data_IF_866125745262
#
_entry.id   IF_866125745262
#
_cell.length_a   1.000
_cell.length_b   1.000
_cell.length_c   1.000
_cell.angle_alpha   90.00
_cell.angle_beta   90.00
_cell.angle_gamma   90.00
#
_symmetry.space_group_name_H-M   'P 1'
#
loop_
_entity.id
_entity.type
_entity.pdbx_description
1 polymer ?
#
# COMPACT_ATOMS: atom_id res chain seq x y z
N UNK A 1 24.36 -20.04 -1.38
CA UNK A 1 23.13 -19.60 -0.58
C UNK A 1 22.85 -20.33 0.56
N UNK A 2 22.16 -19.59 1.83
CA UNK A 2 21.32 -20.64 2.55
C UNK A 2 20.31 -20.66 2.30
N UNK A 3 20.02 -21.77 2.36
CA UNK A 3 17.96 -22.10 1.79
C UNK A 3 17.16 -21.48 3.48
N UNK A 4 16.69 -20.79 3.26
CA UNK A 4 15.53 -20.51 4.70
C UNK A 4 13.90 -20.63 4.26
N UNK A 5 13.27 -21.37 5.30
CA UNK A 5 12.00 -21.59 4.99
C UNK A 5 11.42 -20.17 5.64
N UNK A 6 10.43 -19.64 4.24
CA UNK A 6 9.77 -18.25 4.59
C UNK A 6 8.10 -18.69 4.40
N UNK A 7 7.34 -18.25 4.64
CA UNK A 7 6.32 -18.16 4.87
C UNK A 7 5.65 -17.10 3.57
N UNK A 8 4.88 -17.40 2.71
CA UNK A 8 4.82 -16.39 1.83
C UNK A 8 2.96 -16.28 2.17
N UNK A 9 2.75 -14.97 2.36
CA UNK A 9 1.51 -14.49 2.38
C UNK A 9 0.90 -14.11 0.97
N UNK A 10 -0.57 -14.48 1.08
CA UNK A 10 -0.89 -13.83 -0.38
C UNK A 10 -2.87 -13.52 0.05
N UNK A 11 -3.08 -12.76 -0.95
CA UNK A 11 -4.40 -12.21 -0.64
C UNK A 11 -5.25 -12.83 -1.86
N UNK A 12 -6.16 -13.54 -2.33
CA UNK A 12 -6.67 -13.51 -3.81
C UNK A 12 -7.91 -12.67 -3.53
N UNK A 13 -7.87 -11.88 -4.81
CA UNK A 13 -8.80 -11.18 -5.02
C UNK A 13 -9.82 -11.33 -6.60
N UNK A 14 -11.07 -11.75 -5.19
CA UNK A 14 -12.01 -12.08 -6.47
C UNK A 14 -13.12 -10.92 -6.83
N UNK A 15 -12.66 -9.58 -7.64
CA UNK A 15 -13.38 -8.52 -8.00
C UNK A 15 -14.70 -8.34 -8.47
N UNK A 16 -14.99 -9.79 -9.14
CA UNK A 16 -16.60 -9.81 -9.55
C UNK A 16 -17.60 -10.38 -8.15
N UNK A 17 -17.11 -10.34 -6.68
CA UNK A 17 -18.09 -10.27 -5.82
C UNK A 17 -18.00 -9.23 -4.74
N UNK A 18 -17.20 -8.03 -5.59
CA UNK A 18 -16.77 -6.64 -4.87
C UNK A 18 -18.41 -5.38 -5.33
N UNK A 19 -19.04 -5.23 -3.97
CA UNK A 19 -19.65 -4.22 -4.40
C UNK A 19 -19.44 -2.73 -4.32
N UNK A 20 -18.48 -2.80 -3.68
CA UNK A 20 -17.92 -1.42 -3.62
C UNK A 20 -18.11 -0.49 -2.71
N UNK A 21 -18.48 -1.31 -1.20
CA UNK A 21 -18.45 -0.93 0.17
C UNK A 21 -17.57 0.11 0.71
N UNK A 22 -15.95 -0.04 0.36
CA UNK A 22 -15.42 0.17 0.84
C UNK A 22 -14.29 0.01 2.50
N UNK A 23 -15.62 -0.73 2.75
CA UNK A 23 -14.83 -1.16 4.14
C UNK A 23 -13.60 -1.38 4.07
N UNK A 24 -12.85 -1.87 3.46
CA UNK A 24 -11.99 -2.09 3.20
C UNK A 24 -10.50 -1.42 3.06
N UNK A 25 -10.81 -0.10 2.83
CA UNK A 25 -10.11 1.42 2.92
C UNK A 25 -10.72 1.99 4.27
N UNK A 26 -11.64 1.95 4.76
CA UNK A 26 -11.87 2.10 6.07
C UNK A 26 -11.08 1.69 7.23
N UNK A 27 -11.53 0.66 7.29
CA UNK A 27 -10.35 -0.37 8.72
C UNK A 27 -8.73 -0.31 7.84
N UNK A 28 -8.44 -0.15 7.21
CA UNK A 28 -7.29 -0.56 6.92
C UNK A 28 -6.54 0.65 7.14
N UNK A 29 -7.52 2.35 6.99
CA UNK A 29 -6.66 3.86 7.68
C UNK A 29 -7.00 3.71 8.70
N UNK A 30 -8.15 2.83 9.30
CA UNK A 30 -8.37 3.00 10.42
C UNK A 30 -7.31 2.72 11.78
N UNK A 31 -6.50 0.93 11.35
CA UNK A 31 -5.60 0.35 11.76
C UNK A 31 -3.80 1.32 11.61
N UNK A 32 -4.15 2.07 10.46
CA UNK A 32 -2.51 2.62 10.63
C UNK A 32 -2.67 4.14 11.01
N UNK A 33 -4.24 4.31 11.70
CA UNK A 33 -3.82 5.41 12.50
C UNK A 33 -2.68 5.19 13.57
N UNK A 34 -2.16 6.70 13.78
CA UNK A 34 -1.68 6.62 15.22
C UNK A 34 -2.19 8.00 16.66
N UNK A 35 -2.79 7.16 17.86
CA UNK A 35 -2.76 5.98 18.34
C UNK A 35 -3.66 5.17 16.59
N UNK A 36 -3.38 3.37 16.77
CA UNK A 36 -4.06 2.56 16.37
C UNK A 36 -5.69 3.14 16.45
N UNK A 37 -6.82 2.88 15.41
CA UNK A 37 -8.33 3.12 15.21
C UNK A 37 -8.42 4.51 15.56
N UNK A 38 -8.00 5.33 16.16
CA UNK A 38 -8.13 6.67 16.61
C UNK A 38 -8.95 7.75 15.29
N UNK A 39 -8.37 7.42 14.09
CA UNK A 39 -9.26 7.93 13.09
C UNK A 39 -9.42 7.26 11.68
N UNK A 40 -9.88 7.55 11.04
CA UNK A 40 -10.54 7.44 9.31
C UNK A 40 -10.01 8.36 8.26
N UNK A 41 -9.37 7.60 7.32
CA UNK A 41 -9.24 8.18 6.38
C UNK A 41 -8.59 7.29 5.14
N UNK A 42 -9.35 7.02 4.30
CA UNK A 42 -9.48 6.23 3.37
C UNK A 42 -8.11 6.77 2.02
N UNK A 43 -8.07 7.78 1.95
CA UNK A 43 -7.11 8.00 1.31
C UNK A 43 -5.30 7.76 1.99
N UNK A 44 -5.33 7.97 3.14
CA UNK A 44 -4.37 6.99 3.69
C UNK A 44 -4.61 5.50 3.59
N UNK A 45 -5.31 4.89 3.48
CA UNK A 45 -5.94 3.46 3.41
C UNK A 45 -4.63 2.39 1.84
N UNK A 46 -4.27 1.31 2.71
CA UNK A 46 -3.19 0.46 1.22
C UNK A 46 -3.46 -0.54 0.62
N UNK A 47 -5.10 -0.38 1.12
CA UNK A 47 -5.72 -0.82 -0.09
C UNK A 47 -7.05 0.45 -0.50
N UNK A 48 -7.10 0.81 -1.79
CA UNK A 48 -7.77 1.55 -2.74
C UNK A 48 -9.12 0.74 -3.10
N UNK A 49 -10.41 1.21 -3.81
CA UNK A 49 -11.05 0.67 -4.62
C UNK A 49 -11.11 1.70 -5.83
N UNK A 50 -10.69 1.11 -6.81
CA UNK A 50 -11.07 2.06 -8.39
C UNK A 50 -12.73 1.59 -8.51
N UNK A 51 -13.47 2.07 -8.07
CA UNK A 51 -14.96 2.32 -8.00
C UNK A 51 -16.01 2.99 -8.80
N UNK A 52 -16.04 2.47 -10.40
CA UNK A 52 -16.91 3.30 -11.44
C UNK A 52 -18.18 1.97 -11.75
N UNK A 53 -19.42 2.46 -11.27
CA UNK A 53 -20.62 2.05 -11.42
C UNK A 53 -21.20 2.03 -12.75
N UNK A 54 -21.13 2.94 -12.75
CA UNK A 54 -21.39 3.28 -14.71
C UNK A 54 -20.86 2.24 -15.90
N UNK A 55 -19.96 1.92 -15.60
CA UNK A 55 -18.95 0.84 -16.35
C UNK A 55 -18.98 -0.72 -15.43
N UNK A 56 -19.54 -0.51 -14.54
CA UNK A 56 -19.28 -2.05 -13.19
C UNK A 56 -17.54 -2.15 -13.22
N UNK A 57 -17.09 -1.33 -12.60
CA UNK A 57 -15.87 -1.79 -12.22
C UNK A 57 -15.82 -1.39 -10.83
N UNK A 58 -15.01 -2.53 -10.17
CA UNK A 58 -15.38 -2.92 -8.77
C UNK A 58 -13.97 -3.38 -8.47
N UNK A 59 -12.68 -2.58 -8.21
CA UNK A 59 -11.19 -2.98 -8.32
C UNK A 59 -10.81 -2.84 -7.44
N UNK A 60 -10.29 -3.58 -6.53
CA UNK A 60 -9.52 -3.63 -4.90
C UNK A 60 -7.92 -3.57 -5.47
N UNK A 61 -7.33 -2.43 -5.38
CA UNK A 61 -5.80 -2.25 -5.53
C UNK A 61 -5.14 -2.16 -4.17
N UNK A 62 -4.02 -2.96 -4.11
CA UNK A 62 -3.30 -3.02 -2.88
C UNK A 62 -1.63 -1.80 -3.49
N UNK A 63 -1.61 -1.18 -1.93
CA UNK A 63 -0.55 -0.35 -2.37
C UNK A 63 1.15 -1.02 -2.30
N UNK A 64 1.92 -1.15 -3.57
CA UNK A 64 3.19 -1.64 -3.51
C UNK A 64 4.40 -0.61 -3.85
N UNK A 65 5.25 -1.06 -4.51
CA UNK A 65 6.62 -0.57 -4.14
C UNK A 65 6.22 1.24 -4.09
N UNK A 66 6.98 1.83 -4.06
CA UNK A 66 7.23 3.35 -4.52
C UNK A 66 8.12 3.23 -5.70
N UNK A 67 8.23 4.52 -6.27
CA UNK A 67 8.80 5.00 -7.65
C UNK A 67 8.97 6.19 -7.79
N UNK A 68 10.22 6.69 -8.02
CA UNK A 68 10.53 8.18 -8.06
C UNK A 68 10.16 8.55 -9.09
N UNK A 69 10.17 7.69 -10.15
CA UNK A 69 9.77 8.40 -12.11
C UNK A 69 7.99 7.64 -12.34
N UNK A 70 8.01 8.30 -13.08
CA UNK A 70 7.00 7.76 -14.17
C UNK A 70 7.03 6.97 -15.32
N UNK A 71 6.47 5.81 -15.45
CA UNK A 71 6.72 5.29 -16.80
C UNK A 71 7.16 6.27 -17.86
N UNK A 72 7.90 5.46 -19.34
CA UNK A 72 7.71 5.97 -20.06
C UNK A 72 6.70 6.25 -21.25
N UNK A 73 6.02 5.27 -20.98
CA UNK A 73 4.45 5.08 -21.32
C UNK A 73 3.56 4.58 -20.33
N UNK A 74 2.00 5.37 -20.14
CA UNK A 74 1.40 4.76 -19.31
C UNK A 74 0.30 3.38 -20.20
N UNK A 75 -0.46 2.68 -19.85
CA UNK A 75 -1.16 1.89 -20.06
C UNK A 75 -2.84 1.95 -19.67
N UNK A 76 -3.58 1.82 -20.67
CA UNK A 76 -4.73 1.73 -20.08
C UNK A 76 -5.02 0.03 -21.02
N UNK A 77 -6.19 -0.40 -20.06
CA UNK A 77 -6.66 -1.86 -20.48
C UNK A 77 -8.05 -2.25 -20.66
N UNK A 78 -8.29 -2.72 -21.95
CA UNK A 78 -9.65 -3.44 -22.48
C UNK A 78 -9.70 -4.65 -21.86
N UNK A 79 -10.27 -5.26 -20.80
CA UNK A 79 -10.65 -6.50 -20.51
C UNK A 79 -12.30 -6.51 -20.64
N UNK A 80 -12.10 -7.91 -21.55
CA UNK A 80 -14.23 -8.15 -21.61
C UNK A 80 -14.64 -6.88 -22.18
N UNK A 81 -15.71 -6.67 -21.90
CA UNK A 81 -16.75 -5.87 -22.21
C UNK A 81 -15.97 -3.69 -21.57
N UNK A 82 -15.38 -3.80 -20.33
CA UNK A 82 -14.89 -3.13 -19.26
C UNK A 82 -13.04 -2.55 -19.77
N UNK A 83 -13.55 -0.99 -19.95
CA UNK A 83 -12.22 -0.26 -20.22
C UNK A 83 -11.61 0.33 -19.04
N UNK A 84 -11.15 0.11 -18.40
CA UNK A 84 -10.03 0.57 -17.19
C UNK A 84 -9.49 1.82 -17.30
N UNK A 85 -8.89 2.57 -16.00
CA UNK A 85 -8.70 3.58 -15.73
C UNK A 85 -7.34 3.32 -16.35
N UNK A 86 -6.49 4.67 -16.70
CA UNK A 86 -4.93 4.49 -16.88
C UNK A 86 -4.15 4.32 -16.02
N UNK A 87 -3.22 3.16 -15.85
CA UNK A 87 -2.52 2.01 -14.84
C UNK A 87 -3.66 2.35 -13.53
N UNK A 88 -4.65 1.39 -14.05
CA UNK A 88 -5.61 0.75 -13.00
C UNK A 88 -5.02 -0.05 -11.82
N UNK A 89 -4.33 -1.28 -12.48
CA UNK A 89 -3.87 -2.28 -12.07
C UNK A 89 -2.57 -1.91 -11.67
N UNK A 90 -1.53 -0.70 -11.55
CA UNK A 90 -0.51 -0.57 -10.83
C UNK A 90 -0.52 -0.10 -9.89
N UNK A 91 0.11 -0.97 -8.51
CA UNK A 91 0.05 -0.98 -7.53
C UNK A 91 1.00 0.34 -7.26
N UNK A 92 2.24 0.77 -7.79
CA UNK A 92 3.00 1.81 -7.55
C UNK A 92 2.31 2.58 -6.61
N UNK A 93 3.28 3.21 -5.57
CA UNK A 93 3.42 4.73 -5.37
C UNK A 93 3.67 5.79 -5.88
N UNK A 94 3.45 6.00 -7.14
CA UNK A 94 3.85 6.75 -8.38
C UNK A 94 3.51 7.91 -8.35
N UNK A 95 4.42 9.16 -8.81
CA UNK A 95 4.48 10.46 -8.78
C UNK A 95 3.04 10.85 -9.90
N UNK A 96 2.95 10.24 -10.88
CA UNK A 96 1.86 9.93 -11.87
C UNK A 96 0.28 10.55 -11.11
N UNK A 97 0.02 9.93 -10.04
CA UNK A 97 -1.93 10.35 -9.53
C UNK A 97 -1.28 9.95 -7.67
N UNK A 98 -2.55 10.74 -7.24
CA UNK A 98 -2.31 10.82 -5.70
C UNK A 98 -2.39 9.15 -4.87
N UNK A 99 -3.01 8.09 -5.95
CA UNK A 99 -3.87 6.59 -4.85
C UNK A 99 -1.76 6.14 -4.20
N UNK A 100 -2.18 5.88 -3.05
CA UNK A 100 -0.99 5.22 -2.31
C UNK A 100 -0.22 6.33 -2.42
N UNK A 101 -0.71 7.39 -1.84
CA UNK A 101 0.35 8.58 -1.60
C UNK A 101 -0.55 9.31 -0.42
N UNK A 102 0.69 9.55 0.64
CA UNK A 102 0.11 10.13 1.79
C UNK A 102 -0.32 11.37 1.69
N UNK A 103 -1.84 11.76 1.84
CA UNK A 103 -2.41 13.24 1.02
C UNK A 103 -2.04 14.37 1.70
N UNK A 104 -0.89 14.36 3.04
CA UNK A 104 -0.44 15.58 3.44
C UNK A 104 1.22 15.49 3.46
N UNK A 105 1.86 15.11 3.40
CA UNK A 105 3.19 14.82 3.33
C UNK A 105 3.68 14.51 2.02
N UNK A 106 2.62 13.32 1.12
CA UNK A 106 3.51 12.82 0.47
C UNK A 106 4.20 11.85 -0.31
N UNK A 107 4.47 11.36 1.12
CA UNK A 107 5.02 9.80 1.57
C UNK A 107 4.16 8.70 0.76
N UNK A 108 5.04 7.79 0.81
CA UNK A 108 4.76 6.81 -0.15
C UNK A 108 3.84 5.64 0.70
N UNK A 109 2.87 4.93 0.68
CA UNK A 109 1.71 3.97 1.67
C UNK A 109 2.43 3.04 0.95
N UNK A 110 2.54 1.75 1.45
CA UNK A 110 2.89 0.68 1.29
C UNK A 110 2.03 -0.45 2.35
N UNK A 111 1.47 -1.34 1.45
CA UNK A 111 0.86 -2.48 2.44
C UNK A 111 1.53 -3.71 2.47
N UNK A 112 1.85 -3.88 4.09
CA UNK A 112 2.67 -4.43 4.97
C UNK A 112 2.03 -6.16 5.38
N UNK A 113 1.11 -6.17 4.73
CA UNK A 113 0.06 -7.23 5.14
C UNK A 113 -0.70 -7.08 6.53
N UNK A 114 -0.26 -5.99 7.24
CA UNK A 114 -0.77 -6.05 9.02
C UNK A 114 0.25 -6.69 9.33
N UNK A 115 1.19 -6.77 9.12
CA UNK A 115 2.82 -7.49 9.88
C UNK A 115 3.57 -5.78 10.48
N UNK A 116 2.93 -5.26 11.00
CA UNK A 116 3.18 -4.34 12.36
C UNK A 116 3.54 -5.15 13.58
N UNK A 117 3.64 -4.32 14.82
CA UNK A 117 3.88 -4.32 16.04
C UNK A 117 2.22 -4.72 16.96
N UNK A 118 1.76 -5.27 17.41
CA UNK A 118 2.31 -6.25 17.16
C UNK A 118 0.52 -7.33 16.12
N UNK A 119 1.29 -7.78 15.62
CA UNK A 119 1.13 -8.60 13.84
C UNK A 119 -0.62 -9.25 14.18
N UNK A 120 -1.28 -8.82 13.43
CA UNK A 120 -2.60 -9.27 12.93
C UNK A 120 -2.47 -10.66 12.34
N UNK A 121 -3.24 -12.12 12.80
CA UNK A 121 -3.13 -13.39 12.46
C UNK A 121 -3.64 -13.22 10.98
N UNK A 122 -4.75 -11.77 10.75
CA UNK A 122 -5.17 -11.84 9.20
C UNK A 122 -5.28 -10.13 8.81
N UNK A 123 -4.97 -9.67 7.57
CA UNK A 123 -5.12 -8.85 7.31
C UNK A 123 -6.50 -7.96 7.59
N UNK A 124 -6.52 -6.38 8.36
CA UNK A 124 -7.68 -6.40 8.62
C UNK A 124 -8.77 -5.85 7.55
N UNK A 125 -8.25 -5.53 6.62
CA UNK A 125 -9.24 -5.65 5.07
C UNK A 125 -9.91 -7.04 4.58
N UNK A 126 -9.35 -8.16 4.73
CA UNK A 126 -9.62 -9.68 4.55
C UNK A 126 -10.85 -9.52 5.85
N UNK A 127 -10.19 -9.09 7.17
CA UNK A 127 -11.42 -9.76 8.47
C UNK A 127 -12.51 -8.89 8.11
N UNK A 128 -12.84 -7.63 7.73
CA UNK A 128 -14.30 -7.11 7.10
C UNK A 128 -14.70 -7.16 5.55
N UNK A 129 -13.84 -7.87 5.39
CA UNK A 129 -14.80 -8.04 3.83
C UNK A 129 -15.76 -9.04 3.63
N UNK A 130 -17.02 -9.00 4.03
CA UNK A 130 -18.08 -9.61 4.31
C UNK A 130 -19.00 -10.63 2.91
N UNK A 131 -18.07 -9.97 1.98
CA UNK A 131 -17.98 -10.75 0.72
C UNK A 131 -17.32 -11.44 0.54
N UNK A 132 -16.36 -11.61 1.01
CA UNK A 132 -15.29 -12.93 0.67
C UNK A 132 -14.89 -12.18 -0.75
N UNK A 133 -14.79 -11.17 -1.46
CA UNK A 133 -13.88 -10.63 -2.19
C UNK A 133 -12.39 -10.66 -1.75
N UNK A 134 -12.20 -10.51 -0.30
CA UNK A 134 -10.36 -10.66 -0.01
C UNK A 134 -10.32 -11.86 0.99
N UNK A 135 -9.48 -13.31 0.39
CA UNK A 135 -9.01 -14.23 0.95
C UNK A 135 -7.73 -14.67 1.17
N UNK A 136 -7.49 -14.62 2.06
CA UNK A 136 -5.95 -14.85 2.64
C UNK A 136 -5.33 -15.77 2.79
N UNK A 137 -4.46 -16.25 2.44
CA UNK A 137 -3.62 -17.85 2.59
C UNK A 137 -2.29 -17.76 3.02
N UNK A 138 -1.60 -18.90 3.90
CA UNK A 138 -0.30 -18.87 3.69
C UNK A 138 0.31 -20.36 2.92
N UNK A 139 1.59 -19.93 3.05
CA UNK A 139 2.40 -21.14 2.21
C UNK A 139 3.65 -21.59 2.24
N UNK A 140 4.37 -22.13 3.36
CA UNK A 140 5.61 -22.16 3.18
C UNK A 140 6.79 -22.58 2.27
N UNK A 141 7.67 -22.05 1.82
CA UNK A 141 8.41 -21.91 0.47
C UNK A 141 9.83 -21.89 1.33
N UNK A 142 10.99 -22.13 0.37
CA UNK A 142 12.26 -22.23 0.41
C UNK A 142 12.84 -21.26 -0.18
N UNK A 143 12.94 -20.02 0.33
CA UNK A 143 13.35 -18.65 -0.25
C UNK A 143 15.02 -18.54 0.28
N UNK A 144 15.84 -17.48 -0.53
CA UNK A 144 16.91 -16.90 -0.32
C UNK A 144 17.03 -16.05 0.61
N UNK A 145 18.44 -15.54 1.89
CA UNK A 145 18.15 -14.77 2.62
C UNK A 145 17.80 -13.35 2.44
N UNK A 146 17.96 -12.98 0.79
CA UNK A 146 18.27 -11.49 0.53
C UNK A 146 17.11 -11.11 0.56
N UNK A 147 15.88 -11.54 0.34
CA UNK A 147 14.69 -11.18 -0.02
C UNK A 147 13.55 -10.81 0.84
N UNK A 148 13.98 -10.38 2.21
CA UNK A 148 12.85 -10.67 2.93
C UNK A 148 13.20 -9.21 3.93
N UNK A 149 13.56 -7.64 3.97
CA UNK A 149 13.04 -6.58 4.41
C UNK A 149 12.73 -6.02 3.62
N UNK A 150 11.23 -5.32 3.78
CA UNK A 150 10.87 -3.96 3.34
C UNK A 150 11.06 -3.42 4.61
N UNK A 151 11.81 -1.96 4.37
CA UNK A 151 12.02 -1.03 5.46
C UNK A 151 11.62 0.10 5.30
N UNK A 152 10.16 0.35 5.63
CA UNK A 152 9.26 1.54 5.36
C UNK A 152 10.15 2.73 5.57
N UNK A 153 10.93 2.89 6.68
CA UNK A 153 11.87 4.28 7.15
C UNK A 153 12.45 4.50 6.10
N UNK A 154 13.13 3.67 6.00
CA UNK A 154 14.24 3.50 4.56
C UNK A 154 13.85 3.99 3.47
N UNK A 155 12.18 3.56 3.36
CA UNK A 155 11.85 4.00 2.08
C UNK A 155 11.16 5.46 1.72
N UNK A 156 10.55 5.71 3.20
CA UNK A 156 9.88 7.16 3.76
C UNK A 156 11.31 8.46 3.19
N UNK A 157 12.83 7.52 3.72
CA UNK A 157 13.53 8.32 4.01
C UNK A 157 14.11 8.84 2.56
N UNK A 158 14.49 7.53 1.76
CA UNK A 158 14.29 7.88 -0.03
C UNK A 158 13.40 8.53 -0.05
N UNK A 159 12.58 8.73 -0.36
CA UNK A 159 11.28 9.48 -1.18
C UNK A 159 11.87 10.85 -0.77
N UNK A 160 12.00 10.89 0.32
CA UNK A 160 12.01 12.76 1.39
C UNK A 160 13.79 13.12 0.24
N UNK A 161 14.56 11.89 0.02
CA UNK A 161 15.84 12.38 0.16
C UNK A 161 15.35 12.71 -2.01
N UNK A 162 14.82 11.46 -2.53
CA UNK A 162 14.84 11.95 -3.56
C UNK A 162 14.05 13.44 -4.03
N UNK A 163 13.02 14.38 -3.62
CA UNK A 163 12.01 15.13 -3.13
C UNK A 163 12.80 16.28 -3.12
N UNK A 164 13.72 16.48 -2.12
CA UNK A 164 14.65 17.83 -1.37
C UNK A 164 16.18 17.83 -0.97
N UNK A 165 16.27 16.52 -1.90
CA UNK A 165 17.93 15.98 -1.69
C UNK A 165 18.71 15.85 -0.21
N UNK A 166 19.53 14.99 -0.42
CA UNK A 166 20.21 14.48 0.78
C UNK A 166 20.64 15.04 1.59
N UNK A 167 21.54 16.87 1.58
CA UNK A 167 22.00 16.85 2.25
C UNK A 167 21.20 17.64 3.02
N UNK A 168 19.70 18.47 2.25
CA UNK A 168 18.83 19.24 3.10
C UNK A 168 17.84 18.21 3.83
N UNK A 169 18.13 17.16 3.85
CA UNK A 169 17.16 15.92 4.83
C UNK A 169 18.20 15.65 6.13
N UNK A 170 19.39 15.68 6.10
CA UNK A 170 20.47 15.89 6.94
C UNK A 170 20.69 16.61 7.99
N UNK A 171 20.42 17.81 6.90
CA UNK A 171 20.21 19.36 7.90
C UNK A 171 18.73 19.81 8.75
N UNK A 172 18.01 19.06 8.02
CA UNK A 172 16.73 19.10 8.97
C UNK A 172 16.39 17.89 10.18
N UNK A 173 16.98 16.42 9.77
CA UNK A 173 17.12 15.99 10.93
C UNK A 173 18.44 16.17 11.74
N UNK A 174 18.75 16.92 11.63
CA UNK A 174 20.24 17.35 12.59
C UNK A 174 19.94 18.45 13.46
N UNK A 175 18.90 19.54 12.88
CA UNK A 175 18.29 21.14 13.39
C UNK A 175 17.10 20.10 14.58
N UNK A 176 16.64 19.10 13.98
CA UNK A 176 15.29 18.36 15.04
C UNK A 176 15.56 17.71 15.74
N UNK A 177 16.71 17.32 15.95
CA UNK A 177 17.88 16.13 16.81
C UNK A 177 18.24 17.42 17.96
N UNK A 178 18.76 18.54 17.69
CA UNK A 178 19.06 19.55 18.60
C UNK A 178 17.59 20.21 19.48
N UNK A 179 16.76 20.59 18.43
CA UNK A 179 15.81 21.19 19.04
C UNK A 179 15.14 20.62 20.02
N UNK A 180 15.19 19.17 20.02
CA UNK A 180 14.40 18.12 21.21
C UNK A 180 12.77 18.49 20.72
N UNK A 181 12.57 18.09 19.60
CA UNK A 181 10.84 18.72 19.09
C UNK A 181 10.63 16.99 18.94
N UNK A 182 10.64 16.28 20.18
CA UNK A 182 9.79 15.08 20.09
C UNK A 182 9.61 14.72 21.89
#
# INVERSE_FOLDING_TARGET
MAKIKKTIKRIKVDADLCNGCRMCEVMCSSYHSSPKYSMVNPARARIQIIRDPLKDIWLPVFAGEYTPSECNGRIIYNIDHKTYEECAFCRAACPSRERFIEPDSGLPLGCDMCQDDPSLERPVCVEWCIRDVLTYEETVVEVEEEDIKRDELKTGLRALSDKFGFNELMDAVARMSRSNEF
#
